data_IF_018170455239
#
_entry.id   IF_018170455239
#
_cell.length_a   1.000
_cell.length_b   1.000
_cell.length_c   1.000
_cell.angle_alpha   90.00
_cell.angle_beta   90.00
_cell.angle_gamma   90.00
#
_symmetry.space_group_name_H-M   'P 1'
#
loop_
_entity.id
_entity.type
_entity.pdbx_description
1 polymer ?
#
# COMPACT_ATOMS: atom_id res chain seq x y z
N UNK A 1 -32.65 22.16 -2.54
CA UNK A 1 -31.34 22.99 -1.57
C UNK A 1 -30.15 21.75 -1.98
N UNK A 2 -29.65 22.89 -3.04
CA UNK A 2 -28.46 21.90 -3.90
C UNK A 2 -27.34 22.02 -3.66
N UNK A 3 -27.07 20.25 -2.96
CA UNK A 3 -25.89 19.91 -2.93
C UNK A 3 -25.03 20.02 -4.16
N UNK A 4 -23.80 20.98 -3.77
CA UNK A 4 -22.77 21.49 -4.30
C UNK A 4 -21.55 20.30 -4.90
N UNK A 5 -22.06 19.09 -5.55
CA UNK A 5 -20.79 18.32 -5.72
C UNK A 5 -20.18 18.83 -6.78
N UNK A 6 -19.13 19.53 -5.97
CA UNK A 6 -17.59 19.96 -6.41
C UNK A 6 -16.89 18.29 -7.50
N UNK A 7 -16.45 18.36 -8.39
CA UNK A 7 -15.62 17.58 -8.97
C UNK A 7 -14.52 16.69 -8.31
N UNK A 8 -15.22 15.85 -7.70
CA UNK A 8 -14.00 14.99 -7.27
C UNK A 8 -12.71 14.48 -8.27
N UNK A 9 -12.43 15.32 -9.00
CA UNK A 9 -10.98 15.10 -9.56
C UNK A 9 -10.02 16.16 -9.60
N UNK A 10 -10.38 17.15 -9.26
CA UNK A 10 -9.08 17.99 -8.94
C UNK A 10 -8.69 18.20 -7.40
N UNK A 11 -9.38 17.69 -6.57
CA UNK A 11 -8.79 17.11 -5.06
C UNK A 11 -8.03 16.46 -4.86
N UNK A 12 -7.60 15.64 -5.73
CA UNK A 12 -6.90 14.32 -5.58
C UNK A 12 -5.19 14.67 -5.33
N UNK A 13 -5.02 15.89 -6.40
CA UNK A 13 -3.75 16.04 -6.95
C UNK A 13 -3.07 17.00 -5.83
N UNK A 14 -3.73 17.46 -5.04
CA UNK A 14 -3.26 19.21 -4.21
C UNK A 14 -2.11 18.81 -3.43
N UNK A 15 -2.90 17.80 -2.14
CA UNK A 15 -2.33 17.18 -1.07
C UNK A 15 -0.46 16.73 -1.23
N UNK A 16 -0.61 15.94 -2.32
CA UNK A 16 1.01 15.79 -2.53
C UNK A 16 1.78 17.03 -3.42
N UNK A 17 1.38 17.14 -4.35
CA UNK A 17 2.13 18.70 -4.44
C UNK A 17 2.62 19.64 -3.43
N UNK A 18 1.37 20.17 -2.61
CA UNK A 18 1.36 20.61 -1.20
C UNK A 18 2.88 19.95 -0.89
N UNK A 19 3.06 18.96 0.05
CA UNK A 19 4.33 18.16 0.30
C UNK A 19 4.96 17.97 -0.48
N UNK A 20 5.34 17.78 -1.44
CA UNK A 20 6.88 18.03 -2.53
C UNK A 20 7.15 19.44 -2.26
N UNK A 21 6.14 20.23 -2.66
CA UNK A 21 6.23 22.48 -2.86
C UNK A 21 6.94 22.30 -1.19
N UNK A 22 6.38 21.98 -0.30
CA UNK A 22 6.66 22.01 1.25
C UNK A 22 8.10 21.34 1.57
N UNK A 23 8.29 20.25 1.16
CA UNK A 23 10.04 19.14 1.20
C UNK A 23 10.81 19.85 0.24
N UNK A 24 10.69 20.54 -1.00
CA UNK A 24 11.63 21.34 -1.69
C UNK A 24 12.18 22.16 -0.18
N UNK A 25 11.20 23.52 -0.54
CA UNK A 25 11.64 24.39 0.45
C UNK A 25 12.36 24.17 1.53
N UNK A 26 11.51 23.18 2.07
CA UNK A 26 12.44 23.21 3.61
C UNK A 26 13.71 22.32 3.48
N UNK A 27 13.96 21.75 2.27
CA UNK A 27 15.05 20.93 1.76
C UNK A 27 16.45 22.26 1.39
N UNK A 28 15.93 23.01 0.67
CA UNK A 28 16.64 24.25 0.25
C UNK A 28 17.25 25.56 1.24
N UNK A 29 16.13 25.63 2.36
CA UNK A 29 16.71 26.11 3.27
C UNK A 29 17.36 25.74 4.46
N UNK A 30 17.33 24.03 4.88
CA UNK A 30 18.29 23.57 5.30
C UNK A 30 19.45 23.26 5.11
N UNK A 31 19.65 23.45 3.34
CA UNK A 31 21.00 23.16 2.68
C UNK A 31 21.65 24.08 2.92
N UNK A 32 20.79 25.86 2.80
CA UNK A 32 21.24 26.91 3.12
C UNK A 32 22.08 27.16 4.05
N UNK A 33 20.98 27.03 5.46
CA UNK A 33 20.58 27.58 6.44
C UNK A 33 22.15 26.55 7.89
N UNK A 34 22.40 25.59 6.81
CA UNK A 34 23.63 24.74 8.13
C UNK A 34 22.77 23.92 8.60
N UNK A 35 21.36 24.04 8.85
CA UNK A 35 20.28 23.08 10.18
C UNK A 35 20.20 21.63 9.53
N UNK A 36 20.77 20.73 10.52
CA UNK A 36 20.74 19.14 9.71
C UNK A 36 18.76 18.94 10.75
N UNK A 37 17.97 19.64 11.64
CA UNK A 37 16.80 19.52 11.71
C UNK A 37 16.20 19.80 11.22
N UNK A 38 16.42 20.78 9.83
CA UNK A 38 15.14 21.36 9.27
C UNK A 38 15.65 20.57 7.66
N UNK A 39 16.96 20.10 7.37
CA UNK A 39 16.83 18.62 6.53
C UNK A 39 16.26 17.63 6.40
N UNK A 40 16.20 17.07 8.07
CA UNK A 40 15.86 16.38 8.48
C UNK A 40 13.88 15.99 8.27
N UNK A 41 13.46 17.16 8.40
CA UNK A 41 11.83 17.90 8.80
C UNK A 41 11.59 18.10 7.11
N UNK A 42 12.50 18.35 5.81
CA UNK A 42 12.46 17.99 4.76
C UNK A 42 12.15 16.59 3.91
N UNK A 43 13.34 15.72 4.65
CA UNK A 43 12.98 14.47 4.27
C UNK A 43 12.07 13.51 4.72
N UNK A 44 11.36 14.00 5.71
CA UNK A 44 10.46 13.43 6.20
C UNK A 44 9.16 13.91 5.81
N UNK A 45 8.80 15.48 4.91
CA UNK A 45 8.17 15.78 4.44
C UNK A 45 7.73 15.23 2.84
N UNK A 46 8.74 14.82 2.69
CA UNK A 46 9.14 13.85 1.25
C UNK A 46 8.41 12.87 1.06
N UNK A 47 8.60 11.94 2.22
CA UNK A 47 7.84 10.46 2.37
C UNK A 47 6.46 10.53 3.24
N UNK A 48 6.32 11.79 3.62
CA UNK A 48 4.58 12.24 3.57
C UNK A 48 3.76 12.54 2.45
N UNK A 49 4.59 12.82 1.19
CA UNK A 49 4.55 13.11 0.04
C UNK A 49 4.27 11.58 -0.91
N UNK A 50 4.93 10.87 -0.43
CA UNK A 50 5.33 9.70 -1.34
C UNK A 50 4.03 8.78 -0.75
N UNK A 51 3.73 8.59 0.40
CA UNK A 51 2.40 8.02 1.41
C UNK A 51 1.29 8.24 0.52
N UNK A 52 1.11 9.95 0.71
CA UNK A 52 -0.08 10.13 0.25
C UNK A 52 -0.08 9.83 -0.79
N UNK A 53 0.73 9.68 -2.24
CA UNK A 53 0.59 9.43 -3.65
C UNK A 53 0.33 7.85 -3.30
N UNK A 54 0.67 7.12 -2.41
CA UNK A 54 0.48 5.91 -2.78
C UNK A 54 -0.99 5.44 -1.59
N UNK A 55 -1.24 6.23 -1.28
CA UNK A 55 -2.80 6.25 -0.32
C UNK A 55 -3.75 6.75 -1.66
N UNK A 56 -3.61 7.63 -3.08
CA UNK A 56 -4.34 8.13 -3.52
C UNK A 56 -4.39 7.26 -4.89
N UNK A 57 -3.42 6.67 -4.79
CA UNK A 57 -3.34 5.10 -5.69
C UNK A 57 -3.75 3.88 -5.29
N UNK A 58 -3.56 3.96 -4.24
CA UNK A 58 -4.94 2.36 -3.97
C UNK A 58 -6.39 2.76 -3.79
N UNK A 59 -6.55 4.23 -3.76
CA UNK A 59 -7.63 4.77 -3.80
C UNK A 59 -8.21 5.04 -5.52
N UNK A 60 -7.72 5.45 -6.36
CA UNK A 60 -7.64 5.74 -7.18
C UNK A 60 -7.55 4.25 -8.52
N UNK A 61 -7.17 3.53 -8.11
CA UNK A 61 -7.20 1.97 -8.70
C UNK A 61 -8.35 1.13 -8.20
N UNK A 62 -9.63 1.99 -7.55
CA UNK A 62 -10.86 1.79 -7.77
C UNK A 62 -11.48 2.12 -8.81
N UNK A 63 -11.16 3.02 -9.57
CA UNK A 63 -11.99 3.26 -11.18
C UNK A 63 -11.23 2.49 -12.04
N UNK A 64 -12.35 1.97 -13.04
CA UNK A 64 -11.95 1.08 -14.04
C UNK A 64 -11.15 1.32 -15.52
N UNK A 65 -10.18 1.05 -15.09
CA UNK A 65 -8.90 0.82 -16.16
C UNK A 65 -8.86 -0.70 -16.37
N UNK A 66 -9.02 -0.63 -17.84
CA UNK A 66 -9.15 -2.05 -18.69
C UNK A 66 -7.51 -2.12 -19.14
N UNK A 67 -6.64 -2.61 -18.36
CA UNK A 67 -5.49 -3.13 -18.87
C UNK A 67 -4.61 -3.82 -17.83
N UNK A 68 -4.45 -4.68 -17.72
CA UNK A 68 -3.52 -5.56 -16.89
C UNK A 68 -2.50 -5.73 -17.03
N UNK A 69 -1.26 -5.24 -16.08
CA UNK A 69 0.47 -6.42 -16.00
C UNK A 69 -0.14 -6.85 -14.68
N UNK A 70 -0.30 -8.05 -14.38
CA UNK A 70 -0.04 -9.07 -13.35
C UNK A 70 1.01 -8.87 -12.45
N UNK A 71 1.12 -9.38 -11.88
CA UNK A 71 2.56 -9.03 -10.62
C UNK A 71 2.89 -8.38 -9.80
N UNK A 72 2.11 -6.84 -9.76
CA UNK A 72 2.71 -5.78 -8.87
C UNK A 72 1.99 -4.69 -8.40
N UNK A 73 1.07 -5.20 -7.49
CA UNK A 73 -0.07 -4.24 -6.93
C UNK A 73 0.57 -3.69 -5.77
N UNK A 74 1.59 -4.32 -5.29
CA UNK A 74 2.01 -3.80 -3.54
C UNK A 74 3.73 -3.60 -4.02
N UNK A 75 3.93 -3.92 -4.87
CA UNK A 75 5.48 -3.87 -5.52
C UNK A 75 6.13 -1.92 -5.17
N UNK A 76 5.22 -1.27 -5.34
CA UNK A 76 5.75 0.29 -5.12
C UNK A 76 5.36 0.33 -3.43
N UNK A 77 4.55 -0.27 -2.97
CA UNK A 77 4.65 0.14 -1.51
C UNK A 77 5.57 -0.02 -0.62
N UNK A 78 6.00 -1.43 -0.77
CA UNK A 78 7.53 -2.30 -0.13
C UNK A 78 9.01 -1.02 -0.64
N UNK A 79 8.88 -0.95 -2.09
CA UNK A 79 9.98 -0.56 -2.17
C UNK A 79 10.18 1.28 -1.87
N UNK A 80 9.23 1.68 -1.78
CA UNK A 80 8.85 3.52 -1.05
C UNK A 80 9.16 3.24 0.34
N UNK A 81 8.85 2.47 1.09
CA UNK A 81 8.85 2.17 2.70
C UNK A 81 10.20 1.77 2.86
N UNK A 82 11.24 1.12 2.07
CA UNK A 82 12.46 0.35 1.82
C UNK A 82 13.40 1.96 2.05
N UNK A 83 13.09 2.74 0.90
CA UNK A 83 13.48 3.81 0.67
C UNK A 83 13.46 4.89 2.10
N UNK A 84 12.14 5.17 2.24
CA UNK A 84 12.22 5.97 3.20
C UNK A 84 13.18 5.04 4.65
N UNK A 85 13.12 4.02 4.98
CA UNK A 85 13.54 3.51 5.99
C UNK A 85 15.21 3.68 5.65
N UNK A 86 15.99 3.45 4.73
CA UNK A 86 16.90 3.98 4.20
C UNK A 86 17.25 5.25 4.38
N UNK A 87 16.63 6.47 4.16
CA UNK A 87 16.78 7.77 3.88
C UNK A 87 16.76 8.43 5.54
N UNK A 88 15.65 7.67 6.34
CA UNK A 88 15.82 7.49 7.89
C UNK A 88 17.07 7.15 8.45
N UNK A 89 17.55 5.79 8.24
CA UNK A 89 18.93 5.50 8.83
C UNK A 89 19.96 6.82 8.32
N UNK A 90 19.89 7.09 7.28
CA UNK A 90 21.39 7.95 6.78
C UNK A 90 20.82 9.38 7.75
N UNK A 91 20.01 9.72 7.58
CA UNK A 91 19.52 11.31 8.92
C UNK A 91 20.08 10.89 10.64
N UNK A 92 19.97 9.99 10.63
CA UNK A 92 20.39 9.24 12.11
C UNK A 92 22.10 9.33 12.16
N UNK A 93 22.37 8.59 10.55
CA UNK A 93 24.01 8.34 11.12
C UNK A 93 24.75 9.90 10.74
N UNK A 94 24.30 10.32 9.90
CA UNK A 94 24.59 12.02 10.00
C UNK A 94 24.16 12.86 10.86
N UNK A 95 22.97 12.76 12.14
CA UNK A 95 22.75 13.01 13.16
C UNK A 95 23.84 12.87 14.28
N UNK A 96 24.25 11.44 14.01
CA UNK A 96 25.25 10.99 15.41
C UNK A 96 26.85 11.79 14.61
N UNK A 97 26.79 11.19 13.53
CA UNK A 97 28.43 11.86 13.10
C UNK A 97 28.39 13.23 13.26
N UNK A 98 27.74 14.17 12.98
CA UNK A 98 27.78 15.80 13.70
C UNK A 98 27.52 15.62 15.46
N UNK A 99 27.29 14.38 16.25
CA UNK A 99 27.91 15.00 17.48
C UNK A 99 28.68 14.41 18.07
N UNK A 100 29.22 13.72 17.00
CA UNK A 100 31.19 12.94 17.36
C UNK A 100 32.23 13.88 16.78
N UNK A 101 32.03 14.62 15.31
CA UNK A 101 32.65 15.85 15.48
C UNK A 101 32.16 16.91 15.74
N UNK A 102 33.51 17.96 16.32
CA UNK A 102 33.36 19.30 17.04
C UNK A 102 32.43 19.85 15.66
N UNK A 103 31.58 20.42 16.32
CA UNK A 103 30.60 21.29 15.06
C UNK A 103 31.51 22.89 14.96
N UNK A 104 32.06 23.04 14.04
CA UNK A 104 32.46 24.34 13.88
C UNK A 104 31.26 25.33 12.91
N UNK A 105 30.56 25.10 12.97
CA UNK A 105 29.39 25.86 11.77
C UNK A 105 28.11 25.64 12.58
N UNK A 106 27.35 26.80 13.02
CA UNK A 106 26.44 27.11 14.10
C UNK A 106 25.36 27.23 12.40
N UNK A 107 24.11 26.71 12.69
CA UNK A 107 22.87 26.62 11.94
C UNK A 107 22.79 28.63 12.04
N UNK A 108 22.87 29.36 10.89
CA UNK A 108 22.18 30.79 10.55
C UNK A 108 21.55 31.21 10.73
N UNK A 109 21.17 32.38 11.27
CA UNK A 109 19.09 33.21 12.02
C UNK A 109 18.71 33.03 11.01
N UNK A 110 18.67 32.60 9.55
CA UNK A 110 17.41 32.17 9.29
C UNK A 110 16.94 30.64 10.17
N UNK A 111 17.77 29.82 10.11
CA UNK A 111 17.22 28.82 10.33
C UNK A 111 15.86 28.26 11.17
N UNK A 112 15.67 28.97 12.48
CA UNK A 112 15.19 29.06 13.53
C UNK A 112 13.30 30.16 12.82
N UNK A 113 13.71 30.69 12.06
CA UNK A 113 12.17 31.18 11.52
C UNK A 113 11.58 30.53 10.57
N UNK A 114 12.26 29.99 9.59
CA UNK A 114 11.86 28.94 8.24
C UNK A 114 11.13 27.58 8.67
N UNK A 115 11.37 27.30 10.19
CA UNK A 115 10.10 26.01 10.48
C UNK A 115 9.22 26.33 11.17
N UNK A 116 8.77 27.76 11.94
CA UNK A 116 7.22 27.90 12.20
C UNK A 116 6.61 28.35 10.76
N UNK A 117 7.33 29.26 10.24
CA UNK A 117 7.18 29.82 8.75
C UNK A 117 6.37 28.55 7.51
N UNK A 118 7.11 27.70 7.65
CA UNK A 118 6.38 26.32 7.02
C UNK A 118 5.77 25.63 7.59
N UNK A 119 5.74 25.86 8.93
CA UNK A 119 4.34 24.73 9.94
C UNK A 119 3.17 25.83 9.68
N UNK A 120 3.44 26.86 9.77
CA UNK A 120 2.23 27.76 9.51
C UNK A 120 1.52 28.07 7.27
N UNK A 121 2.61 27.55 7.38
CA UNK A 121 2.38 27.81 5.94
C UNK A 121 1.50 26.37 5.50
N UNK A 122 1.73 25.16 6.08
CA UNK A 122 1.14 23.78 5.80
C UNK A 122 -0.10 23.98 6.39
N UNK A 123 -0.62 24.73 7.64
CA UNK A 123 -1.35 24.47 8.49
C UNK A 123 -2.57 25.17 7.57
N UNK A 124 -2.59 26.66 7.25
CA UNK A 124 -3.07 27.60 6.14
C UNK A 124 -3.64 26.66 4.60
N UNK A 125 -2.31 26.00 4.17
CA UNK A 125 -2.65 25.80 2.83
C UNK A 125 -3.84 24.21 3.32
N UNK A 126 -3.22 23.47 3.97
CA UNK A 126 -3.93 21.97 4.44
C UNK A 126 -4.79 22.62 5.81
N UNK A 127 -5.97 22.76 5.28
CA UNK A 127 -7.24 23.55 6.05
C UNK A 127 -7.76 22.54 7.04
N UNK A 128 -7.09 21.00 7.60
CA UNK A 128 -7.38 20.08 8.00
C UNK A 128 -6.40 19.67 8.94
N UNK A 129 -6.90 18.62 10.19
CA UNK A 129 -6.08 18.67 11.07
C UNK A 129 -4.96 17.34 10.79
N UNK A 130 -3.55 17.99 11.33
CA UNK A 130 -2.77 17.00 10.51
C UNK A 130 -2.25 16.46 12.27
N UNK A 131 -2.15 14.97 11.50
CA UNK A 131 -1.77 14.08 12.56
C UNK A 131 -0.60 14.21 13.66
N UNK A 132 -0.82 13.90 14.80
CA UNK A 132 0.11 14.26 15.99
C UNK A 132 1.56 14.63 15.81
N UNK A 133 2.05 13.18 15.26
CA UNK A 133 3.35 12.84 14.76
C UNK A 133 4.06 14.44 14.03
N UNK A 134 3.00 14.96 12.71
CA UNK A 134 3.58 16.04 12.15
C UNK A 134 3.88 17.24 12.74
N UNK A 135 2.76 17.82 13.75
CA UNK A 135 3.31 18.75 14.14
C UNK A 135 4.20 18.63 15.73
N UNK A 136 3.90 17.45 16.00
CA UNK A 136 5.76 17.26 17.31
C UNK A 136 6.74 17.14 16.55
N UNK A 137 6.78 16.70 15.32
CA UNK A 137 8.23 16.94 14.56
C UNK A 137 8.95 17.96 14.02
N UNK A 138 7.81 18.67 13.82
CA UNK A 138 8.28 20.31 13.31
C UNK A 138 8.12 21.33 14.90
N UNK A 139 7.70 20.86 15.47
CA UNK A 139 7.88 22.01 16.80
C UNK A 139 9.41 20.90 17.51
N UNK A 140 9.89 19.79 16.84
CA UNK A 140 10.73 19.04 17.56
C UNK A 140 12.32 20.26 16.58
N UNK A 141 12.02 19.98 15.16
CA UNK A 141 12.69 20.60 14.69
C UNK A 141 13.35 22.49 14.80
N UNK A 142 11.81 23.20 14.95
CA UNK A 142 11.96 24.41 15.45
C UNK A 142 13.11 24.69 16.67
N UNK A 143 12.70 24.14 17.59
CA UNK A 143 12.92 23.79 18.67
C UNK A 143 14.75 23.62 18.84
N UNK A 144 15.17 22.80 18.21
CA UNK A 144 16.52 22.20 18.11
C UNK A 144 16.83 23.23 17.26
N UNK A 145 16.52 23.58 16.20
CA UNK A 145 17.38 24.76 15.59
C UNK A 145 17.41 26.09 15.97
N UNK A 146 16.38 26.60 16.59
CA UNK A 146 16.32 27.85 17.73
C UNK A 146 17.09 28.08 18.82
N UNK A 147 17.09 26.39 19.46
CA UNK A 147 18.11 26.36 21.03
C UNK A 147 19.84 26.12 19.86
N UNK A 148 20.43 25.85 18.90
CA UNK A 148 21.14 25.69 18.11
C UNK A 148 21.75 26.94 18.07
N UNK A 149 20.52 27.88 17.47
CA UNK A 149 21.41 29.47 17.34
C UNK A 149 21.54 30.54 18.39
N UNK A 150 20.39 30.11 19.24
CA UNK A 150 20.72 30.63 21.19
C UNK A 150 21.82 30.54 21.33
N UNK A 151 22.70 29.14 21.49
CA UNK A 151 23.90 28.58 22.02
C UNK A 151 25.00 29.57 21.21
N UNK A 152 24.64 29.46 19.63
CA UNK A 152 25.86 30.21 19.06
C UNK A 152 26.19 31.05 19.03
N UNK A 153 25.02 32.35 19.25
CA UNK A 153 25.16 33.53 19.34
C UNK A 153 25.94 33.92 21.59
N UNK A 154 25.51 32.67 22.08
CA UNK A 154 25.79 33.14 23.55
C UNK A 154 27.36 31.98 23.49
N UNK A 155 27.96 31.55 23.12
CA UNK A 155 29.13 31.24 23.03
C UNK A 155 28.67 29.56 23.88
N UNK A 156 27.45 29.17 24.31
CA UNK A 156 27.11 27.97 25.12
C UNK A 156 27.59 26.24 24.00
N UNK A 157 28.54 26.12 23.67
CA UNK A 157 28.92 24.85 22.79
C UNK A 157 27.97 23.71 23.37
N UNK A 158 27.54 23.30 24.58
CA UNK A 158 26.32 22.24 24.61
C UNK A 158 25.02 22.42 23.68
N UNK A 159 24.58 24.02 23.61
CA UNK A 159 23.57 24.31 23.04
C UNK A 159 23.76 23.74 21.52
N UNK A 160 24.78 23.51 20.89
CA UNK A 160 25.11 23.58 19.20
C UNK A 160 24.60 22.22 19.08
N UNK A 161 24.69 20.87 19.61
CA UNK A 161 24.58 19.87 19.94
C UNK A 161 22.58 19.41 19.71
N UNK A 162 21.83 20.71 20.00
CA UNK A 162 20.25 20.38 20.16
C UNK A 162 19.74 19.94 18.77
N UNK A 163 21.06 20.79 17.66
CA UNK A 163 19.92 20.26 16.21
C UNK A 163 20.59 19.27 15.64
N UNK A 164 21.43 18.92 16.02
CA UNK A 164 21.58 17.35 15.48
C UNK A 164 20.81 16.17 16.36
N UNK A 165 20.84 16.60 17.77
CA UNK A 165 20.27 16.01 18.44
C UNK A 165 18.49 15.39 17.79
N UNK A 166 17.67 16.91 17.76
CA UNK A 166 16.61 17.23 16.71
C UNK A 166 16.35 16.33 16.07
N UNK A 167 17.52 16.45 14.58
CA UNK A 167 17.82 15.63 13.69
C UNK A 167 17.64 13.86 13.68
N UNK A 168 17.96 13.56 14.84
CA UNK A 168 18.13 12.20 15.28
C UNK A 168 16.58 11.60 15.93
N UNK A 169 16.33 12.32 16.68
CA UNK A 169 14.97 11.84 16.72
C UNK A 169 14.16 12.34 15.90
N UNK A 170 14.08 13.09 14.80
CA UNK A 170 13.05 13.09 13.40
C UNK A 170 13.42 11.88 12.37
N UNK A 171 14.63 11.55 12.61
CA UNK A 171 15.04 10.21 11.68
C UNK A 171 14.81 8.74 12.26
N UNK A 172 14.72 8.88 13.22
CA UNK A 172 13.94 7.70 14.08
C UNK A 172 12.47 7.86 14.08
N UNK A 173 11.73 8.53 14.03
CA UNK A 173 10.23 8.91 13.86
C UNK A 173 10.04 8.43 12.27
N UNK A 174 11.19 8.84 11.08
CA UNK A 174 11.08 8.42 9.98
C UNK A 174 10.80 6.58 9.67
N UNK A 175 11.95 6.24 10.36
CA UNK A 175 12.36 4.85 10.49
C UNK A 175 10.98 3.90 10.94
N UNK A 176 10.60 4.24 12.24
CA UNK A 176 9.61 3.73 12.32
C UNK A 176 8.11 4.06 11.39
N UNK A 177 7.89 5.14 11.32
CA UNK A 177 6.82 5.27 10.16
C UNK A 177 7.06 3.95 8.99
N UNK A 178 8.16 4.03 8.57
CA UNK A 178 8.22 3.43 7.26
C UNK A 178 7.94 1.79 7.76
N UNK A 179 8.71 1.21 9.12
CA UNK A 179 8.61 -0.01 9.54
C UNK A 179 6.58 -0.35 9.44
N UNK A 180 6.09 0.79 10.08
CA UNK A 180 4.71 1.06 10.29
C UNK A 180 3.79 0.43 9.09
N UNK A 181 4.45 1.07 7.64
CA UNK A 181 4.03 0.58 6.50
C UNK A 181 4.16 -0.54 6.00
N UNK A 182 5.20 -1.14 6.27
CA UNK A 182 5.53 -2.51 6.16
C UNK A 182 4.70 -3.06 6.73
N UNK A 183 4.39 -3.25 7.83
CA UNK A 183 3.75 -4.15 8.58
C UNK A 183 2.00 -4.05 8.24
N UNK A 184 1.59 -2.70 8.36
CA UNK A 184 0.23 -2.68 7.60
C UNK A 184 -0.19 -2.95 6.32
N UNK A 185 0.51 -3.08 5.25
CA UNK A 185 0.90 -4.00 3.90
C UNK A 185 0.69 -4.98 4.30
N UNK A 186 1.46 -5.99 4.93
CA UNK A 186 1.38 -7.07 5.67
C UNK A 186 -0.03 -7.69 5.80
N UNK A 187 -0.22 -6.74 7.07
CA UNK A 187 -1.84 -7.34 7.74
C UNK A 187 -3.00 -7.38 6.72
N UNK A 188 -2.77 -6.71 5.99
CA UNK A 188 -4.13 -6.58 4.82
C UNK A 188 -3.93 -7.71 3.83
N UNK A 189 -2.79 -8.14 3.63
CA UNK A 189 -2.40 -9.18 2.73
C UNK A 189 -3.01 -10.35 3.65
N UNK A 190 -3.16 -10.77 5.06
CA UNK A 190 -3.25 -12.14 5.59
C UNK A 190 -4.86 -11.90 5.98
N UNK A 191 -5.45 -10.78 6.21
CA UNK A 191 -7.01 -10.84 6.21
C UNK A 191 -7.51 -10.83 5.03
N UNK A 192 -7.05 -10.53 4.14
CA UNK A 192 -7.29 -10.83 2.61
C UNK A 192 -7.60 -12.33 1.99
N UNK A 193 -6.44 -12.85 3.13
CA UNK A 193 -6.39 -14.23 2.27
C UNK A 193 -7.51 -14.96 3.63
N UNK A 194 -7.44 -14.71 4.55
CA UNK A 194 -8.62 -15.47 5.21
C UNK A 194 -9.98 -15.23 5.24
N UNK A 195 -10.25 -14.66 4.77
CA UNK A 195 -11.64 -13.88 4.21
C UNK A 195 -12.40 -15.04 2.38
N UNK A 196 -11.20 -14.62 2.32
CA UNK A 196 -10.74 -15.72 0.79
C UNK A 196 -10.98 -16.98 0.90
N UNK A 197 -10.42 -17.72 2.18
CA UNK A 197 -10.99 -18.69 2.86
C UNK A 197 -12.22 -19.40 3.04
N UNK A 198 -13.32 -18.91 4.08
CA UNK A 198 -14.38 -19.06 4.30
C UNK A 198 -15.39 -18.86 3.15
N UNK A 199 -15.26 -17.81 1.99
CA UNK A 199 -15.78 -18.12 0.94
C UNK A 199 -15.39 -18.86 -0.11
N UNK A 200 -14.32 -19.27 0.06
CA UNK A 200 -14.00 -19.94 -1.12
C UNK A 200 -14.87 -22.14 -0.22
N UNK A 201 -15.22 -21.93 0.65
CA UNK A 201 -15.61 -23.19 1.64
C UNK A 201 -17.36 -22.61 0.57
N UNK A 202 -17.81 -22.00 1.46
CA UNK A 202 -18.96 -21.94 0.96
C UNK A 202 -19.41 -21.74 -0.71
N UNK A 203 -18.71 -21.40 -1.18
CA UNK A 203 -18.40 -21.14 -2.82
C UNK A 203 -18.05 -22.77 -3.57
N UNK A 204 -17.13 -24.11 -2.73
CA UNK A 204 -17.00 -24.90 -2.86
C UNK A 204 -18.38 -25.60 -2.86
N UNK A 205 -19.13 -25.26 -1.62
CA UNK A 205 -20.68 -26.18 -0.93
C UNK A 205 -21.35 -25.94 -1.74
N UNK A 206 -21.26 -24.49 -2.71
CA UNK A 206 -22.57 -24.18 -3.11
C UNK A 206 -22.63 -25.18 -4.63
N UNK A 207 -21.01 -25.02 -5.37
CA UNK A 207 -21.19 -25.45 -6.65
C UNK A 207 -21.03 -26.61 -6.59
N UNK A 208 -21.02 -27.63 -6.01
CA UNK A 208 -20.82 -29.20 -6.00
C UNK A 208 -22.43 -29.66 -5.72
N UNK A 209 -23.21 -28.59 -5.22
CA UNK A 209 -24.95 -29.27 -5.61
C UNK A 209 -25.03 -28.78 -6.96
N UNK A 210 -24.14 -28.48 -7.74
CA UNK A 210 -25.19 -28.28 -9.34
C UNK A 210 -24.74 -29.33 -10.37
N UNK A 211 -26.60 -29.59 -10.38
CA UNK A 211 -25.95 -30.78 -11.43
C UNK A 211 -25.51 -31.24 -12.71
N UNK A 212 -24.68 -32.29 -12.72
CA UNK A 212 -23.67 -32.21 -14.16
C UNK A 212 -21.60 -31.87 -13.40
N UNK A 213 -21.99 -31.00 -12.29
CA UNK A 213 -20.69 -30.89 -11.70
C UNK A 213 -19.95 -31.94 -10.70
N UNK A 214 -19.21 -32.83 -11.48
CA UNK A 214 -19.00 -34.30 -10.37
C UNK A 214 -18.02 -33.88 -9.39
N UNK A 215 -16.53 -32.69 -9.59
CA UNK A 215 -16.00 -32.09 -8.30
C UNK A 215 -15.76 -31.04 -8.88
N UNK A 216 -15.43 -29.99 -7.53
CA UNK A 216 -14.80 -28.85 -7.40
C UNK A 216 -13.21 -29.10 -7.17
N UNK A 217 -12.17 -28.65 -8.37
CA UNK A 217 -10.86 -28.81 -8.15
C UNK A 217 -10.24 -27.36 -7.28
N UNK A 218 -10.78 -26.77 -7.71
CA UNK A 218 -10.37 -25.06 -7.30
C UNK A 218 -11.15 -24.26 -7.57
N UNK A 219 -11.47 -23.36 -6.21
CA UNK A 219 -12.28 -22.12 -5.99
C UNK A 219 -11.61 -21.59 -5.33
N UNK A 220 -10.96 -20.67 -6.29
CA UNK A 220 -10.18 -19.35 -5.79
C UNK A 220 -10.44 -18.04 -5.83
N UNK A 221 -11.70 -17.34 -4.93
CA UNK A 221 -12.03 -15.96 -4.79
C UNK A 221 -10.86 -14.85 -4.38
N UNK A 222 -10.48 -14.22 -5.18
CA UNK A 222 -9.40 -13.30 -5.56
C UNK A 222 -10.04 -11.97 -5.23
N UNK A 223 -9.70 -10.95 -4.45
CA UNK A 223 -9.85 -9.72 -4.56
C UNK A 223 -8.67 -9.26 -5.12
N UNK A 224 -9.21 -8.30 -6.72
CA UNK A 224 -8.33 -7.95 -6.79
C UNK A 224 -9.26 -6.06 -7.35
N UNK A 225 -8.47 -5.34 -6.70
CA UNK A 225 -8.78 -3.45 -6.85
C UNK A 225 -9.98 -3.57 -6.01
N UNK A 226 -10.42 -3.96 -5.23
CA UNK A 226 -11.29 -3.87 -4.80
C UNK A 226 -12.96 -4.41 -5.18
N UNK A 227 -13.19 -5.08 -6.62
CA UNK A 227 -13.82 -6.10 -7.04
C UNK A 227 -13.11 -7.62 -6.61
N UNK A 228 -14.47 -7.83 -6.11
CA UNK A 228 -14.03 -9.88 -5.28
C UNK A 228 -14.24 -10.23 -6.75
N UNK A 229 -13.41 -11.31 -7.39
CA UNK A 229 -13.45 -11.91 -8.39
C UNK A 229 -13.36 -13.50 -8.16
N UNK A 230 -13.90 -14.60 -8.88
CA UNK A 230 -13.44 -16.08 -8.63
C UNK A 230 -13.41 -16.68 -9.83
N UNK A 231 -11.85 -17.11 -9.53
CA UNK A 231 -11.15 -18.01 -10.92
C UNK A 231 -12.10 -19.53 -10.13
N UNK A 232 -12.75 -20.23 -11.19
CA UNK A 232 -13.17 -21.42 -10.33
C UNK A 232 -13.37 -22.57 -11.73
N UNK A 233 -12.31 -24.10 -10.98
CA UNK A 233 -12.55 -24.78 -11.89
C UNK A 233 -13.51 -26.12 -11.58
N UNK A 234 -13.71 -26.65 -12.43
CA UNK A 234 -14.96 -27.44 -12.29
C UNK A 234 -14.78 -28.69 -13.08
N UNK A 235 -14.57 -29.82 -12.66
CA UNK A 235 -14.56 -31.54 -13.22
C UNK A 235 -15.92 -31.67 -13.69
N UNK A 236 -16.09 -31.58 -14.83
CA UNK A 236 -17.55 -32.43 -15.98
C UNK A 236 -16.80 -33.64 -16.14
N UNK A 237 -18.19 -34.65 -16.24
CA UNK A 237 -18.14 -36.09 -16.93
C UNK A 237 -17.61 -35.87 -18.29
N UNK A 238 -16.12 -36.54 -18.68
CA UNK A 238 -16.04 -36.51 -20.04
C UNK A 238 -16.21 -37.03 -21.11
N UNK A 239 -17.60 -37.82 -20.84
CA UNK A 239 -18.42 -38.37 -21.54
C UNK A 239 -19.69 -37.37 -22.33
N UNK A 240 -19.25 -35.94 -21.98
CA UNK A 240 -20.67 -34.59 -22.38
C UNK A 240 -19.99 -34.59 -22.72
N UNK A 241 -20.88 -33.91 -23.93
CA UNK A 241 -20.40 -32.58 -25.50
C UNK A 241 -19.86 -31.49 -24.87
N UNK A 242 -19.21 -30.69 -25.37
CA UNK A 242 -18.27 -29.50 -25.44
C UNK A 242 -19.24 -28.47 -24.63
N UNK A 243 -20.63 -28.30 -25.80
CA UNK A 243 -21.63 -27.82 -25.48
C UNK A 243 -22.18 -27.82 -24.18
N UNK A 244 -22.62 -28.99 -23.59
CA UNK A 244 -23.12 -29.66 -22.59
C UNK A 244 -22.27 -29.19 -21.09
N UNK A 245 -21.07 -29.01 -21.29
CA UNK A 245 -19.84 -28.78 -20.36
C UNK A 245 -19.83 -27.16 -20.60
N UNK A 246 -20.17 -26.37 -21.20
CA UNK A 246 -20.43 -24.95 -21.50
C UNK A 246 -21.74 -24.18 -20.90
N UNK A 247 -22.43 -25.05 -21.05
CA UNK A 247 -23.98 -24.68 -20.40
C UNK A 247 -24.33 -25.23 -19.20
N UNK A 248 -23.37 -26.50 -17.88
CA UNK A 248 -23.24 -26.48 -16.72
C UNK A 248 -22.36 -25.49 -16.17
N UNK A 249 -21.65 -24.81 -16.88
CA UNK A 249 -19.96 -23.56 -16.44
C UNK A 249 -21.74 -22.23 -16.70
N UNK A 250 -22.19 -22.26 -17.61
CA UNK A 250 -23.13 -21.18 -17.75
C UNK A 250 -24.13 -21.21 -16.60
N UNK A 251 -24.79 -22.34 -16.14
CA UNK A 251 -25.93 -22.51 -14.87
C UNK A 251 -24.86 -22.09 -13.61
N UNK A 252 -23.18 -22.65 -13.31
CA UNK A 252 -22.97 -22.22 -12.52
C UNK A 252 -22.17 -20.91 -12.06
N UNK A 253 -21.54 -19.90 -12.93
CA UNK A 253 -21.84 -19.08 -13.00
C UNK A 253 -22.64 -17.73 -12.63
N UNK A 254 -24.00 -18.24 -13.17
CA UNK A 254 -25.63 -17.33 -12.93
C UNK A 254 -25.88 -17.82 -11.50
N UNK A 255 -25.41 -19.03 -10.46
CA UNK A 255 -25.17 -19.13 -9.24
C UNK A 255 -24.84 -18.70 -8.71
N UNK A 256 -23.81 -18.81 -9.08
CA UNK A 256 -22.50 -17.89 -8.14
C UNK A 256 -23.34 -16.63 -7.92
N UNK A 257 -23.30 -15.70 -9.23
CA UNK A 257 -23.66 -14.45 -9.50
C UNK A 257 -24.84 -14.04 -8.89
N UNK A 258 -25.61 -15.11 -8.61
CA UNK A 258 -26.98 -14.95 -7.27
C UNK A 258 -26.48 -14.86 -5.86
N UNK A 259 -26.16 -15.95 -5.55
CA UNK A 259 -25.68 -15.93 -4.10
C UNK A 259 -24.94 -15.20 -3.83
N UNK A 260 -23.35 -14.73 -4.04
CA UNK A 260 -22.61 -13.26 -3.61
C UNK A 260 -22.78 -12.59 -4.61
N UNK A 261 -23.70 -11.57 -4.12
CA UNK A 261 -23.77 -10.22 -4.72
C UNK A 261 -22.31 -8.93 -5.12
N UNK A 262 -21.21 -10.01 -4.08
CA UNK A 262 -19.94 -9.19 -3.93
C UNK A 262 -18.97 -9.47 -4.83
N UNK A 263 -19.51 -10.29 -5.68
CA UNK A 263 -18.43 -11.20 -6.81
C UNK A 263 -18.89 -10.30 -8.16
N UNK A 264 -17.86 -10.02 -8.47
CA UNK A 264 -18.58 -8.90 -9.78
C UNK A 264 -18.08 -9.83 -11.26
N UNK A 265 -17.23 -10.20 -10.84
CA UNK A 265 -16.66 -11.35 -12.42
C UNK A 265 -16.18 -12.67 -11.86
N UNK A 266 -16.97 -13.84 -12.51
CA UNK A 266 -16.20 -15.37 -12.56
C UNK A 266 -15.99 -15.74 -13.84
N UNK A 267 -14.85 -17.06 -13.64
CA UNK A 267 -14.13 -17.24 -14.42
C UNK A 267 -14.22 -18.63 -14.25
N UNK A 268 -15.00 -19.32 -15.07
CA UNK A 268 -14.98 -21.13 -14.86
C UNK A 268 -14.33 -21.69 -16.02
N UNK A 269 -13.31 -22.37 -15.57
CA UNK A 269 -12.60 -23.37 -16.58
C UNK A 269 -13.47 -24.90 -16.58
N UNK A 270 -13.56 -25.35 -17.44
CA UNK A 270 -14.13 -27.04 -17.43
C UNK A 270 -13.14 -27.66 -17.98
N UNK A 271 -12.92 -28.72 -17.27
CA UNK A 271 -11.79 -30.08 -17.14
C UNK A 271 -12.56 -31.24 -17.06
N UNK A 272 -12.37 -32.43 -18.15
CA UNK A 272 -12.95 -33.71 -17.46
C UNK A 272 -12.62 -34.30 -16.64
N UNK A 273 -13.51 -34.68 -15.69
CA UNK A 273 -12.75 -35.41 -14.69
C UNK A 273 -12.07 -36.94 -14.85
N UNK A 274 -11.18 -36.56 -14.05
CA UNK A 274 -9.84 -38.05 -14.24
C UNK A 274 -9.61 -38.32 -12.51
N UNK A 275 -10.64 -39.48 -12.27
CA UNK A 275 -9.86 -40.02 -11.41
C UNK A 275 -8.61 -40.18 -10.31
N UNK A 276 -7.44 -40.02 -11.41
CA UNK A 276 -6.16 -39.96 -10.92
C UNK A 276 -5.80 -41.47 -9.61
N UNK A 277 -4.61 -41.39 -9.88
CA UNK A 277 -4.08 -42.47 -9.09
C UNK A 277 -3.53 -42.33 -8.15
N UNK A 278 -4.01 -42.81 -7.01
CA UNK A 278 -4.19 -44.30 -7.17
C UNK A 278 -6.20 -44.28 -6.84
N UNK A 279 -6.98 -45.23 -7.51
CA UNK A 279 -8.31 -45.00 -8.02
C UNK A 279 -8.98 -45.13 -6.88
N UNK A 280 -10.20 -44.20 -6.16
CA UNK A 280 -11.44 -44.18 -5.66
C UNK A 280 -12.20 -45.41 -6.60
N UNK A 281 -12.20 -46.45 -6.22
CA UNK A 281 -12.74 -47.88 -7.37
C UNK A 281 -14.37 -47.95 -6.59
N UNK A 282 -15.25 -47.05 -7.15
CA UNK A 282 -16.40 -47.43 -7.57
C UNK A 282 -16.56 -47.67 -8.99
N UNK A 283 -16.48 -48.94 -9.27
CA UNK A 283 -16.06 -49.71 -10.87
C UNK A 283 -16.78 -49.03 -11.24
N UNK A 284 -16.80 -48.49 -12.83
CA UNK A 284 -17.50 -48.29 -13.87
C UNK A 284 -16.89 -49.04 -15.14
N UNK A 285 -17.50 -50.06 -14.99
CA UNK A 285 -17.29 -51.29 -16.06
C UNK A 285 -17.33 -50.60 -17.57
N UNK A 286 -17.58 -49.58 -17.80
CA UNK A 286 -17.29 -48.65 -18.97
C UNK A 286 -16.14 -48.06 -19.42
N UNK A 287 -15.19 -48.13 -18.68
CA UNK A 287 -13.72 -47.43 -18.66
C UNK A 287 -12.86 -47.85 -19.95
N UNK A 288 -13.44 -49.33 -20.28
CA UNK A 288 -12.10 -49.47 -21.37
C UNK A 288 -12.22 -49.05 -23.13
N UNK A 289 -12.85 -48.05 -23.30
CA UNK A 289 -13.50 -47.66 -24.74
C UNK A 289 -12.97 -45.80 -24.71
N UNK A 290 -12.02 -45.37 -24.14
CA UNK A 290 -11.45 -44.30 -24.64
C UNK A 290 -10.74 -44.11 -25.91
N UNK A 291 -11.45 -43.98 -27.52
CA UNK A 291 -10.32 -44.06 -28.49
C UNK A 291 -9.71 -42.55 -27.98
N UNK A 292 -8.50 -42.57 -28.02
CA UNK A 292 -7.01 -41.87 -28.45
C UNK A 292 -7.48 -41.50 -29.47
N UNK A 293 -7.17 -40.13 -30.04
CA UNK A 293 -6.90 -39.63 -31.29
C UNK A 293 -6.11 -39.90 -32.34
N UNK A 294 -5.15 -40.96 -31.78
CA UNK A 294 -4.62 -41.10 -33.01
C UNK A 294 -5.01 -42.89 -33.33
N UNK A 295 -6.01 -42.80 -34.44
CA UNK A 295 -6.56 -43.53 -35.02
C UNK A 295 -6.12 -43.33 -36.87
#
# INVERSE_FOLDING_TARGET
MAINRQPAAVAGMREPLIHVGLALVKGASGAWLGSTAVLSDAFRSAGDACGSYLSHSETAARRPRRFKLGGGEHAPAYLFSILLMLIGLEVVMLAVQNMLSSLDEYPRWPAAFAVPICLALRLWLLRGAVPATEWLSSLIAAAGAGAAWAGGERGIEWMLYMDPLASAFIGIIIVCKGYGLIMQTGKQRSETREVDGELAGDLMELIQRVDGVVTVEAAHPSNSGGKLTADIVISVNPRISVLEGAEIARRVKLLVQKRFLQIVEVKICVEPYNPGYPYKSNHDPNQDHIPTLLQ
#
